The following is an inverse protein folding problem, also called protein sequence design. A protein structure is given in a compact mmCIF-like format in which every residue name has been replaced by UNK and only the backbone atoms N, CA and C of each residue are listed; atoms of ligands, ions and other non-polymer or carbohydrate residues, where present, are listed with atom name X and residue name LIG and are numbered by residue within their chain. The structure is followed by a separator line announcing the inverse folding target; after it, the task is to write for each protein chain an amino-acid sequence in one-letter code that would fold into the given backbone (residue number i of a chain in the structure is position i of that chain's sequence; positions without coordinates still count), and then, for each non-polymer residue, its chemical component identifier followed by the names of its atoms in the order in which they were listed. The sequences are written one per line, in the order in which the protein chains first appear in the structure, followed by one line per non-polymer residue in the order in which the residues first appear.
data_IF_999011600477
#
_entry.id   IF_999011600477
#
_cell.length_a   1.000
_cell.length_b   1.000
_cell.length_c   1.000
_cell.angle_alpha   90.00
_cell.angle_beta   90.00
_cell.angle_gamma   90.00
#
_symmetry.space_group_name_H-M   'P 1'
#
loop_
_entity.id
_entity.type
_entity.pdbx_description
1 polymer ?
#
# COMPACT_ATOMS: atom_id res chain seq x y z
N UNK A 1 -0.27 12.00 -18.62
CA UNK A 1 0.34 11.88 -17.15
C UNK A 1 1.40 12.78 -17.20
N UNK A 2 1.36 13.66 -16.61
CA UNK A 2 2.52 14.72 -15.83
C UNK A 2 2.78 14.49 -14.73
N UNK A 3 4.11 14.07 -14.52
CA UNK A 3 5.48 14.25 -13.68
C UNK A 3 6.67 14.88 -13.59
N UNK A 4 6.63 15.88 -12.47
CA UNK A 4 8.08 16.34 -12.23
C UNK A 4 9.36 15.67 -12.56
N UNK A 5 9.25 14.57 -12.57
CA UNK A 5 10.57 13.59 -12.24
C UNK A 5 10.24 12.96 -13.62
N UNK A 6 11.95 12.38 -13.85
CA UNK A 6 11.85 11.00 -14.46
C UNK A 6 10.74 10.13 -14.62
N UNK A 7 10.56 9.72 -15.65
CA UNK A 7 9.32 8.33 -15.70
C UNK A 7 9.87 7.27 -14.94
N UNK A 8 8.91 6.90 -14.20
CA UNK A 8 8.90 5.42 -13.70
C UNK A 8 10.54 5.28 -12.46
N UNK A 9 11.05 6.38 -11.99
CA UNK A 9 11.90 6.86 -10.98
C UNK A 9 11.18 6.86 -9.63
N UNK A 10 10.42 6.36 -9.12
CA UNK A 10 9.63 6.68 -8.10
C UNK A 10 10.50 7.34 -6.92
N UNK A 11 10.48 8.48 -7.03
CA UNK A 11 10.66 9.42 -5.50
C UNK A 11 10.24 9.46 -4.54
N UNK A 12 8.97 8.84 -4.85
CA UNK A 12 7.92 9.53 -3.79
C UNK A 12 7.31 8.47 -2.65
N UNK A 13 6.51 8.38 -1.77
CA UNK A 13 6.35 7.41 -1.11
C UNK A 13 5.88 5.89 -2.19
N UNK A 14 5.83 5.77 -3.35
CA UNK A 14 5.68 3.99 -3.56
C UNK A 14 6.87 3.46 -3.82
N UNK A 15 8.31 4.23 -3.89
CA UNK A 15 9.27 3.28 -3.81
C UNK A 15 10.09 3.20 -2.03
N UNK A 16 9.61 3.95 -0.91
CA UNK A 16 9.64 3.66 0.10
C UNK A 16 8.86 3.48 0.80
N UNK A 17 7.73 2.65 0.09
CA UNK A 17 6.61 2.04 1.10
C UNK A 17 7.20 0.51 1.45
N UNK A 18 6.94 0.11 2.35
CA UNK A 18 7.01 -1.16 2.70
C UNK A 18 6.06 -2.57 1.87
N UNK A 19 5.21 -1.67 0.92
CA UNK A 19 3.97 -2.45 0.34
C UNK A 19 3.55 -3.35 0.92
N UNK A 20 3.28 -3.68 2.67
CA UNK A 20 2.13 -3.93 3.17
C UNK A 20 0.34 -3.70 2.87
N UNK A 21 -0.25 -4.55 2.56
CA UNK A 21 -1.64 -4.34 2.00
C UNK A 21 -2.43 -5.63 3.37
N UNK A 22 -3.30 -4.26 4.47
CA UNK A 22 -3.76 -5.09 5.22
C UNK A 22 -5.73 -4.62 4.50
N UNK A 23 -6.43 -5.37 4.11
CA UNK A 23 -8.07 -5.00 4.15
C UNK A 23 -8.90 -4.73 5.20
N UNK A 24 -8.64 -5.24 6.15
CA UNK A 24 -9.67 -4.69 7.36
C UNK A 24 -9.45 -3.24 7.52
N UNK A 25 -10.89 -2.87 7.41
CA UNK A 25 -10.75 -1.13 7.99
C UNK A 25 -12.07 -1.20 8.41
N UNK A 26 -12.24 -0.31 9.68
CA UNK A 26 -13.52 0.09 9.81
C UNK A 26 -14.60 0.99 9.24
N UNK A 27 -14.10 1.51 8.27
CA UNK A 27 -14.66 1.61 7.10
C UNK A 27 -15.13 0.96 6.17
N UNK A 28 -16.59 0.59 5.67
CA UNK A 28 -16.69 -0.42 4.93
C UNK A 28 -16.52 -0.11 3.41
N UNK A 29 -16.31 1.06 3.48
CA UNK A 29 -15.75 1.49 1.66
C UNK A 29 -14.59 1.48 1.84
N UNK A 30 -13.60 1.42 2.58
CA UNK A 30 -12.45 1.57 2.41
C UNK A 30 -12.21 0.19 2.41
N UNK A 31 -12.96 -0.91 3.19
CA UNK A 31 -12.59 -2.62 2.97
C UNK A 31 -12.64 -2.75 2.07
N UNK A 32 -14.06 -2.59 0.98
CA UNK A 32 -14.10 -2.84 -0.27
C UNK A 32 -12.98 -1.80 -1.08
N UNK A 33 -12.80 -0.86 -1.01
CA UNK A 33 -11.20 -0.50 -1.84
C UNK A 33 -10.16 -1.34 -2.01
N UNK A 34 -10.01 -1.68 -0.41
CA UNK A 34 -8.59 -2.27 -0.19
C UNK A 34 -8.58 -3.80 -1.07
N UNK A 35 -10.29 -4.70 -0.82
CA UNK A 35 -10.34 -5.50 -1.21
C UNK A 35 -10.22 -5.54 -3.00
N UNK A 36 -10.85 -4.30 -3.52
CA UNK A 36 -10.53 -4.17 -5.51
C UNK A 36 -9.15 -4.33 -5.67
N UNK A 37 -7.94 -3.30 -4.33
CA UNK A 37 -6.61 -2.82 -4.71
C UNK A 37 -6.20 -4.11 -4.52
N UNK A 38 -6.41 -5.19 -4.00
CA UNK A 38 -5.56 -6.27 -3.77
C UNK A 38 -6.12 -7.18 -5.08
N UNK A 39 -7.26 -7.47 -5.55
CA UNK A 39 -7.81 -8.44 -6.63
C UNK A 39 -7.09 -7.79 -8.14
N UNK A 40 -6.88 -5.87 -8.52
CA UNK A 40 -6.23 -5.32 -9.05
C UNK A 40 -5.03 -6.27 -8.92
N UNK A 41 -3.73 -5.69 -8.32
CA UNK A 41 -2.51 -5.94 -7.77
C UNK A 41 -1.91 -7.90 -8.30
N UNK A 42 -3.14 -8.30 -7.67
CA UNK A 42 -2.83 -9.94 -8.36
C UNK A 42 -2.76 -10.04 -9.61
N UNK A 43 -3.54 -9.47 -10.54
CA UNK A 43 -4.11 -9.48 -12.09
C UNK A 43 -3.06 -9.19 -12.74
N UNK A 44 -2.34 -8.21 -11.65
CA UNK A 44 -0.80 -7.86 -12.65
C UNK A 44 0.62 -8.32 -12.46
N UNK A 45 1.25 -8.19 -13.58
CA UNK A 45 2.59 -8.85 -13.53
C UNK A 45 3.48 -7.93 -14.32
N UNK A 46 4.57 -8.08 -14.17
CA UNK A 46 5.75 -7.14 -14.94
C UNK A 46 6.99 -7.71 -14.95
N UNK A 47 7.52 -8.13 -16.25
CA UNK A 47 8.82 -8.95 -16.16
C UNK A 47 8.60 -10.34 -16.17
N UNK A 48 7.43 -10.84 -16.06
CA UNK A 48 7.18 -12.24 -15.63
C UNK A 48 7.02 -12.40 -14.17
N UNK A 49 6.86 -11.21 -13.45
CA UNK A 49 6.91 -11.33 -11.81
C UNK A 49 5.57 -10.64 -11.25
N UNK A 50 5.01 -11.55 -10.13
CA UNK A 50 3.77 -10.68 -9.73
C UNK A 50 3.99 -9.25 -9.44
N UNK A 51 2.93 -8.18 -9.10
CA UNK A 51 2.71 -7.24 -8.72
C UNK A 51 2.45 -7.44 -7.11
N UNK A 52 1.80 -8.61 -6.85
CA UNK A 52 1.18 -8.76 -5.25
C UNK A 52 2.26 -10.40 -4.62
N UNK A 53 1.96 -10.71 -3.95
CA UNK A 53 2.20 -11.52 -3.21
C UNK A 53 1.73 -11.51 -2.05
N UNK A 54 0.95 -12.99 -2.07
CA UNK A 54 -0.17 -12.88 -1.37
C UNK A 54 0.08 -14.13 0.04
N UNK A 55 0.37 -13.70 1.24
CA UNK A 55 1.47 -14.40 1.91
C UNK A 55 0.74 -14.15 3.55
N UNK A 56 -0.95 -13.26 3.42
CA UNK A 56 -1.68 -13.07 4.78
C UNK A 56 -1.33 -12.33 5.34
N UNK A 57 -2.15 -11.59 6.32
CA UNK A 57 -1.90 -10.50 7.04
C UNK A 57 -1.99 -11.13 8.14
N UNK A 58 -1.34 -10.88 9.68
CA UNK A 58 -1.40 -11.12 11.11
C UNK A 58 -1.41 -9.70 11.56
N UNK A 59 -2.50 -9.74 12.55
CA UNK A 59 -2.22 -9.00 13.77
C UNK A 59 -2.17 -9.74 15.13
N UNK A 60 -1.20 -9.54 15.80
CA UNK A 60 -0.83 -10.02 17.44
C UNK A 60 -1.42 -9.43 18.67
N UNK A 61 -2.32 -9.20 19.51
CA UNK A 61 -2.66 -9.37 20.73
C UNK A 61 -1.75 -9.47 22.09
N UNK A 62 -1.34 -8.90 22.54
CA UNK A 62 -0.50 -8.70 23.84
C UNK A 62 -1.11 -8.66 24.99
N UNK A 63 -2.58 -8.29 25.32
CA UNK A 63 -3.49 -8.08 26.16
C UNK A 63 -4.59 -8.75 26.02
N UNK A 64 -5.19 -8.81 26.87
CA UNK A 64 -6.37 -9.89 27.00
C UNK A 64 -7.45 -8.61 26.49
N UNK A 65 -7.51 -7.53 26.57
CA UNK A 65 -8.34 -6.96 26.03
C UNK A 65 -8.33 -6.15 24.53
N UNK A 66 -6.95 -6.31 23.95
CA UNK A 66 -6.71 -6.12 22.85
C UNK A 66 -7.00 -7.84 21.59
N UNK A 67 -7.01 -8.94 22.45
CA UNK A 67 -7.22 -9.96 22.20
C UNK A 67 -9.21 -10.22 21.77
N UNK A 68 -9.92 -9.57 22.78
CA UNK A 68 -11.18 -9.40 22.51
C UNK A 68 -11.33 -8.39 21.52
N UNK A 69 -10.63 -7.30 21.33
CA UNK A 69 -11.00 -6.43 20.05
C UNK A 69 -10.73 -6.78 19.06
N UNK A 70 -10.10 -7.85 18.97
CA UNK A 70 -9.61 -8.40 17.43
C UNK A 70 -10.83 -9.67 17.21
N UNK A 71 -11.81 -9.93 18.11
CA UNK A 71 -12.86 -10.12 17.38
C UNK A 71 -13.93 -9.66 17.41
N UNK A 72 -13.86 -8.27 17.76
CA UNK A 72 -14.68 -7.37 17.11
C UNK A 72 -14.28 -6.64 15.58
N UNK A 73 -13.16 -7.10 15.55
CA UNK A 73 -12.96 -6.86 14.11
C UNK A 73 -12.98 -7.85 13.28
N UNK A 74 -12.65 -8.96 13.72
CA UNK A 74 -13.51 -10.41 13.15
C UNK A 74 -14.82 -9.87 12.50
N UNK A 75 -15.78 -9.23 13.07
CA UNK A 75 -17.53 -9.70 13.25
C UNK A 75 -17.77 -8.70 11.87
N UNK A 76 -16.44 -7.30 11.99
CA UNK A 76 -16.76 -6.19 11.29
C UNK A 76 -16.16 -6.67 9.81
N UNK A 77 -15.08 -7.15 9.91
CA UNK A 77 -14.55 -7.86 8.70
C UNK A 77 -15.36 -9.08 7.57
N UNK A 78 -16.66 -9.79 8.59
CA UNK A 78 -16.62 -10.93 8.06
C UNK A 78 -18.10 -9.97 7.00
N UNK A 79 -18.95 -9.10 8.38
CA UNK A 79 -19.57 -8.23 7.87
C UNK A 79 -19.79 -7.68 6.50
N UNK A 80 -18.17 -7.47 6.08
CA UNK A 80 -17.41 -6.05 4.99
C UNK A 80 -17.45 -7.42 3.83
N UNK A 81 -17.06 -8.59 3.91
CA UNK A 81 -17.27 -9.71 2.70
C UNK A 81 -15.26 -9.94 2.69
N UNK A 82 -14.72 -9.91 3.72
CA UNK A 82 -13.86 -10.99 3.84
C UNK A 82 -13.87 -12.46 5.36
N UNK A 83 -14.52 -12.97 4.63
CA UNK A 83 -15.51 -14.20 5.19
C UNK A 83 -13.79 -14.90 5.97
N UNK A 84 -13.00 -15.52 4.87
CA UNK A 84 -11.66 -15.84 5.05
C UNK A 84 -11.29 -15.56 6.64
N UNK A 85 -11.26 -14.10 7.00
CA UNK A 85 -10.20 -13.71 8.37
C UNK A 85 -11.03 -15.03 9.47
N UNK A 86 -9.85 -14.65 10.13
CA UNK A 86 -10.01 -15.72 11.38
C UNK A 86 -8.94 -15.12 12.31
N UNK A 87 -9.83 -15.89 13.76
CA UNK A 87 -8.75 -15.66 14.94
C UNK A 87 -7.97 -16.65 15.17
N UNK A 88 -6.85 -16.90 15.02
CA UNK A 88 -5.33 -17.99 15.03
C UNK A 88 -4.81 -18.25 16.69
N UNK A 89 -4.20 -19.32 17.16
CA UNK A 89 -3.45 -19.08 18.52
C UNK A 89 -2.10 -18.75 18.28
N UNK A 90 -1.26 -18.56 19.66
CA UNK A 90 0.18 -18.17 19.28
C UNK A 90 0.83 -18.90 18.63
N UNK A 91 0.69 -20.21 19.13
CA UNK A 91 1.18 -21.58 17.80
C UNK A 91 1.24 -21.27 16.21
N UNK A 92 -0.11 -20.59 16.15
CA UNK A 92 -0.49 -20.73 14.59
C UNK A 92 0.06 -19.43 13.96
N UNK A 93 0.43 -18.44 15.05
CA UNK A 93 1.08 -17.13 14.57
C UNK A 93 2.95 -17.78 14.40
N UNK A 94 3.05 -18.21 15.15
CA UNK A 94 4.55 -18.89 15.27
C UNK A 94 5.06 -19.84 13.86
N UNK A 95 3.87 -20.75 13.74
CA UNK A 95 3.92 -21.41 12.34
C UNK A 95 4.29 -20.72 10.70
N UNK A 96 3.88 -19.16 11.03
CA UNK A 96 3.51 -18.29 10.02
C UNK A 96 4.48 -17.46 10.23
N UNK A 97 5.06 -17.07 11.01
CA UNK A 97 5.91 -16.19 11.07
C UNK A 97 7.07 -16.21 12.50
N UNK A 98 8.16 -16.59 12.13
CA UNK A 98 9.08 -17.30 13.24
C UNK A 98 9.24 -16.48 14.54
N UNK A 99 8.80 -15.02 13.95
CA UNK A 99 9.79 -13.87 14.79
C UNK A 99 9.05 -13.30 16.23
N UNK A 100 7.72 -14.03 16.07
CA UNK A 100 6.51 -14.53 17.09
C UNK A 100 7.09 -14.76 18.37
N UNK A 101 7.01 -14.51 19.99
CA UNK A 101 7.59 -15.45 21.06
C UNK A 101 6.08 -15.82 21.16
N UNK A 102 4.91 -16.92 21.23
CA UNK A 102 4.26 -17.19 21.23
C UNK A 102 3.47 -16.93 22.86
N UNK A 103 4.40 -17.10 24.02
CA UNK A 103 4.51 -17.13 25.24
C UNK A 103 3.83 -15.26 25.85
N UNK A 104 4.16 -14.57 24.97
CA UNK A 104 3.99 -12.98 25.14
C UNK A 104 2.53 -12.52 24.34
N UNK A 105 1.85 -13.48 23.88
CA UNK A 105 0.62 -12.88 22.75
C UNK A 105 -0.45 -14.04 23.27
N UNK A 106 -1.78 -13.31 22.94
CA UNK A 106 -2.66 -14.24 23.46
C UNK A 106 -3.35 -14.49 22.05
N UNK A 107 -2.95 -14.39 20.82
CA UNK A 107 -3.58 -15.06 19.93
C UNK A 107 -2.89 -13.58 18.44
N UNK A 108 -3.80 -13.77 17.31
CA UNK A 108 -3.50 -13.02 16.47
C UNK A 108 -5.10 -13.26 15.42
N UNK A 109 -5.44 -12.02 14.71
CA UNK A 109 -6.16 -11.84 13.93
C UNK A 109 -5.63 -12.02 12.84
N UNK A 110 -5.90 -12.95 11.49
CA UNK A 110 -5.58 -13.43 10.40
C UNK A 110 -6.48 -13.42 9.16
N UNK A 111 -5.70 -13.05 8.28
CA UNK A 111 -6.60 -12.66 7.12
C UNK A 111 -5.77 -13.50 5.73
N UNK A 112 -5.87 -13.96 5.26
CA UNK A 112 -5.29 -15.62 4.31
C UNK A 112 -4.82 -14.39 2.79
N UNK A 113 -5.48 -13.10 2.85
CA UNK A 113 -5.63 -12.90 1.27
C UNK A 113 -4.96 -11.40 1.40
N UNK A 114 -4.52 -10.79 3.16
CA UNK A 114 -3.52 -9.71 2.56
C UNK A 114 -2.14 -10.18 2.32
N UNK A 115 -1.45 -9.04 2.03
CA UNK A 115 -0.26 -9.57 2.07
C UNK A 115 1.09 -8.48 1.51
N UNK A 116 2.17 -7.96 0.67
CA UNK A 116 2.70 -7.52 -0.27
C UNK A 116 2.84 -7.12 -1.66
N UNK A 117 2.12 -5.74 -1.46
CA UNK A 117 2.68 -5.18 -3.02
C UNK A 117 4.32 -4.67 -3.25
N UNK A 118 4.37 -5.28 -4.55
CA UNK A 118 5.68 -4.31 -5.08
C UNK A 118 5.31 -3.69 -5.92
N UNK A 119 5.32 -2.38 -4.97
CA UNK A 119 4.64 -1.07 -5.82
C UNK A 119 5.38 -0.57 -6.57
N UNK A 120 6.57 -0.26 -6.82
CA UNK A 120 7.20 0.26 -8.36
C UNK A 120 6.88 -0.72 -9.18
N UNK A 121 6.87 -2.16 -8.94
CA UNK A 121 7.03 -3.04 -10.01
C UNK A 121 5.25 -2.69 -10.65
N UNK A 122 4.20 -2.30 -9.19
CA UNK A 122 2.75 -2.42 -10.04
C UNK A 122 2.55 -1.17 -10.72
N UNK A 123 3.21 0.11 -10.50
CA UNK A 123 3.24 1.16 -11.39
C UNK A 123 3.63 1.01 -12.33
N UNK A 124 4.70 0.62 -12.89
CA UNK A 124 5.11 0.21 -14.21
C UNK A 124 4.35 -0.81 -14.83
N UNK A 125 3.73 -2.16 -13.98
CA UNK A 125 2.90 -2.62 -14.97
C UNK A 125 1.55 -2.23 -15.32
N UNK A 126 0.64 -0.96 -14.50
CA UNK A 126 -0.04 -0.29 -14.67
C UNK A 126 0.04 1.08 -16.02
N UNK A 127 1.55 1.36 -16.13
CA UNK A 127 1.86 2.30 -16.89
C UNK A 127 2.09 0.98 -18.23
N UNK A 128 2.60 0.26 -18.61
CA UNK A 128 2.77 -0.35 -19.56
C UNK A 128 0.98 -0.44 -20.01
N UNK A 129 -0.14 -1.26 -19.02
CA UNK A 129 -1.22 -1.24 -19.86
C UNK A 129 -1.88 -0.24 -20.58
N UNK A 130 -1.80 1.04 -19.36
CA UNK A 130 -2.24 2.45 -20.06
C UNK A 130 -1.21 2.38 -21.66
N UNK A 131 -0.48 2.07 -22.08
CA UNK A 131 0.38 2.70 -23.13
C UNK A 131 0.09 1.61 -24.11
N UNK A 132 0.17 0.33 -23.49
CA UNK A 132 -0.68 -0.85 -24.72
C UNK A 132 -1.55 -0.54 -24.83
N UNK A 133 -2.59 -0.29 -24.40
CA UNK A 133 -4.01 0.20 -24.67
C UNK A 133 -3.75 1.65 -25.81
N UNK A 134 -3.26 2.19 -25.55
CA UNK A 134 -3.39 3.78 -26.52
C UNK A 134 -4.09 4.41 -25.43
N UNK A 135 -4.43 4.49 -23.84
CA UNK A 135 -5.53 5.19 -23.63
C UNK A 135 -4.44 6.35 -22.44
N UNK A 136 -3.34 6.45 -22.80
CA UNK A 136 -3.03 7.61 -22.03
C UNK A 136 -1.26 7.89 -22.59
N UNK A 137 -0.82 8.79 -22.82
CA UNK A 137 0.80 9.29 -22.31
C UNK A 137 0.66 9.82 -20.91
N UNK A 138 2.03 9.50 -20.99
CA UNK A 138 3.15 9.76 -19.15
C UNK A 138 4.37 10.71 -20.46
N UNK A 139 4.13 11.75 -19.62
CA UNK A 139 5.32 12.93 -19.45
C UNK A 139 5.93 13.18 -18.57
N UNK A 140 7.49 12.44 -18.67
CA UNK A 140 8.07 12.63 -17.14
C UNK A 140 9.09 14.29 -17.36
N UNK A 141 9.61 14.73 -16.29
CA UNK A 141 10.35 16.01 -16.80
C UNK A 141 9.53 17.50 -16.55
N UNK A 142 8.27 17.05 -16.25
CA UNK A 142 7.34 18.53 -16.65
C UNK A 142 6.64 18.81 -15.30
N UNK A 143 7.15 19.83 -14.92
CA UNK A 143 6.70 20.07 -13.29
C UNK A 143 5.77 21.23 -13.84
N UNK A 144 4.23 20.76 -13.18
CA UNK A 144 3.30 22.01 -13.50
C UNK A 144 3.22 22.74 -12.14
N UNK A 145 3.46 24.00 -12.90
CA UNK A 145 3.92 25.27 -12.28
C UNK A 145 2.55 26.31 -11.97
N UNK A 146 1.71 25.89 -12.36
CA UNK A 146 0.26 27.03 -12.80
C UNK A 146 -0.67 25.87 -12.91
N UNK A 147 -2.09 26.60 -12.60
CA UNK A 147 -3.33 26.20 -13.51
C UNK A 147 -4.07 27.11 -14.07
N UNK A 148 -4.67 27.05 -15.56
CA UNK A 148 -5.17 27.75 -15.98
C UNK A 148 -6.86 27.49 -16.20
N UNK A 149 -7.52 28.57 -15.10
CA UNK A 149 -8.48 28.73 -14.98
C UNK A 149 -9.01 29.91 -15.43
N UNK A 150 -10.18 29.64 -16.03
CA UNK A 150 -11.17 31.00 -16.58
C UNK A 150 -12.84 30.44 -16.33
N UNK A 151 -12.76 32.00 -16.14
CA UNK A 151 -14.80 32.02 -15.63
C UNK A 151 -14.94 30.65 -14.10
N UNK A 152 -14.10 30.95 -13.18
CA UNK A 152 -14.07 29.55 -12.19
C UNK A 152 -14.11 28.10 -12.88
N UNK A 153 -13.43 28.09 -14.07
CA UNK A 153 -13.39 26.51 -14.29
C UNK A 153 -12.39 26.11 -15.07
N UNK A 154 -12.07 25.10 -14.98
CA UNK A 154 -9.99 24.72 -15.13
C UNK A 154 -10.13 24.61 -16.18
N UNK A 155 -9.17 24.98 -17.24
CA UNK A 155 -8.88 24.52 -18.44
C UNK A 155 -7.62 24.02 -19.12
N UNK A 156 -6.71 23.79 -17.94
CA UNK A 156 -5.60 23.48 -18.36
C UNK A 156 -4.70 23.01 -16.90
N UNK A 157 -3.21 22.91 -17.55
CA UNK A 157 -1.76 22.87 -16.72
C UNK A 157 -1.05 23.66 -17.23
N UNK A 158 -0.16 24.82 -17.04
CA UNK A 158 0.82 25.49 -17.03
C UNK A 158 2.42 24.61 -16.70
N UNK A 159 3.45 24.61 -17.35
CA UNK A 159 4.46 24.24 -17.42
C UNK A 159 5.98 24.72 -18.04
N UNK A 160 7.03 24.72 -17.69
CA UNK A 160 8.21 25.28 -18.59
C UNK A 160 8.23 25.12 -19.80
N UNK A 161 7.47 23.94 -20.20
CA UNK A 161 7.47 23.06 -21.44
C UNK A 161 6.45 23.48 -22.53
N UNK A 162 5.32 24.57 -22.24
CA UNK A 162 4.31 24.75 -22.69
C UNK A 162 3.02 24.34 -22.05
N UNK A 163 2.20 24.93 -22.07
CA UNK A 163 0.77 24.33 -21.24
C UNK A 163 0.20 23.26 -21.69
N UNK A 164 -0.94 22.37 -20.91
CA UNK A 164 -1.48 21.09 -21.25
C UNK A 164 -2.89 21.61 -21.01
N UNK A 165 -4.05 21.66 -22.31
CA UNK A 165 -5.48 21.81 -21.89
C UNK A 165 -6.15 20.39 -21.81
N UNK A 166 -6.77 20.64 -21.13
CA UNK A 166 -7.57 19.87 -20.54
C UNK A 166 -8.88 20.27 -19.37
N UNK A 167 -9.90 19.22 -19.56
CA UNK A 167 -11.78 20.13 -19.06
C UNK A 167 -11.21 19.53 -17.51
N UNK A 168 -10.64 18.34 -17.25
CA UNK A 168 -10.17 17.65 -16.24
C UNK A 168 -9.22 17.93 -15.62
N UNK A 169 -8.66 18.03 -14.63
CA UNK A 169 -7.26 18.29 -13.99
C UNK A 169 -7.20 17.05 -12.46
N UNK A 170 -6.72 16.17 -12.17
CA UNK A 170 -6.46 15.18 -11.35
C UNK A 170 -5.54 15.41 -10.95
N UNK A 171 -5.54 15.73 -9.37
CA UNK A 171 -3.96 15.92 -9.17
C UNK A 171 -3.94 14.78 -7.68
N UNK A 172 -3.06 14.06 -8.24
CA UNK A 172 -2.47 12.92 -7.54
C UNK A 172 -0.97 12.94 -7.26
N UNK A 173 -0.64 13.99 -6.40
CA UNK A 173 1.12 14.41 -6.33
C UNK A 173 1.12 13.83 -4.62
N UNK A 174 0.73 13.13 -4.04
CA UNK A 174 0.98 12.78 -2.29
C UNK A 174 1.15 13.75 -1.67
N UNK A 175 2.23 13.57 -1.10
CA UNK A 175 2.36 15.00 0.03
C UNK A 175 2.45 16.54 -0.70
N UNK A 176 3.17 16.46 -2.15
CA UNK A 176 3.12 17.59 -2.87
C UNK A 176 1.68 18.52 -3.24
N UNK A 177 0.51 17.59 -2.57
CA UNK A 177 -0.73 18.05 -2.97
C UNK A 177 -0.97 20.07 -2.31
N UNK A 178 -0.65 19.85 -1.07
CA UNK A 178 -1.01 20.98 -0.12
C UNK A 178 -0.32 22.18 -1.32
N UNK A 179 0.92 22.03 -1.81
CA UNK A 179 1.38 23.26 -2.77
C UNK A 179 0.92 23.40 -4.20
N UNK A 180 0.28 21.92 -5.01
CA UNK A 180 -0.92 21.79 -5.94
C UNK A 180 -1.91 22.68 -5.90
N UNK A 181 -3.01 22.27 -4.31
CA UNK A 181 -3.79 23.43 -3.81
C UNK A 181 -3.64 24.27 -3.66
N UNK A 182 -2.67 25.55 -3.17
CA UNK A 182 -2.15 26.81 -3.05
C UNK A 182 -1.84 27.22 -4.69
N UNK A 183 -1.66 26.57 -5.79
CA UNK A 183 -1.85 26.97 -7.06
C UNK A 183 -2.93 27.16 -7.80
N UNK A 184 -4.20 26.23 -7.43
CA UNK A 184 -4.99 26.70 -7.51
C UNK A 184 -6.31 27.14 -6.37
N UNK A 185 -5.30 27.94 -5.62
CA UNK A 185 -6.32 28.57 -4.58
C UNK A 185 -6.79 27.78 -3.53
N UNK A 186 -7.10 26.64 -3.39
CA UNK A 186 -7.66 25.58 -3.01
C UNK A 186 -6.50 25.13 -1.48
N UNK A 187 -7.14 25.48 -0.18
CA UNK A 187 -6.59 24.86 1.18
C UNK A 187 -7.08 23.43 0.96
N UNK A 188 -5.76 22.71 1.10
CA UNK A 188 -5.81 21.31 1.58
C UNK A 188 -5.54 20.89 3.02
N UNK A 189 -6.06 20.24 4.28
CA UNK A 189 -6.03 20.14 5.28
C UNK A 189 -4.95 18.45 5.21
N UNK A 190 -3.68 18.71 4.45
CA UNK A 190 -2.55 17.73 4.45
C UNK A 190 -1.39 18.02 5.03
N UNK A 191 -0.86 17.40 6.02
CA UNK A 191 0.20 17.42 6.80
C UNK A 191 1.08 16.33 6.08
N UNK A 192 2.78 16.68 5.14
CA UNK A 192 2.96 15.04 5.18
C UNK A 192 3.59 15.03 6.37
N UNK A 193 3.83 13.92 7.19
CA UNK A 193 4.50 13.15 8.10
C UNK A 193 5.89 11.97 7.64
N UNK A 194 6.70 11.98 8.16
CA UNK A 194 7.71 11.12 8.01
C UNK A 194 7.27 9.90 8.66
N UNK A 195 7.42 8.57 7.86
CA UNK A 195 7.24 7.52 8.86
C UNK A 195 8.60 6.62 8.71
N UNK A 196 9.08 6.45 9.91
CA UNK A 196 10.74 5.76 10.26
C UNK A 196 10.44 4.14 9.96
N UNK A 197 11.73 3.72 8.86
CA UNK A 197 11.68 2.33 8.77
C UNK A 197 12.77 1.85 8.86
N UNK A 198 12.85 0.81 9.52
CA UNK A 198 14.65 0.30 9.87
C UNK A 198 14.46 -1.04 8.92
N UNK A 199 15.63 -1.24 8.28
CA UNK A 199 16.21 -2.37 7.93
C UNK A 199 17.48 -3.02 8.49
N UNK A 200 16.60 -4.19 8.85
CA UNK A 200 17.52 -5.01 9.79
C UNK A 200 18.44 -6.38 9.36
N UNK A 201 19.60 -6.34 9.84
CA UNK A 201 20.06 -7.84 9.45
C UNK A 201 20.10 -8.78 9.36
N UNK A 202 19.46 -9.86 8.39
CA UNK A 202 18.70 -10.94 9.02
C UNK A 202 19.11 -12.05 9.71
N UNK A 203 18.75 -12.27 11.65
CA UNK A 203 18.86 -12.90 12.11
C UNK A 203 18.84 -14.78 12.30
N UNK A 204 19.43 -15.52 13.04
CA UNK A 204 19.74 -17.09 12.55
C UNK A 204 18.38 -17.63 11.97
N UNK A 205 17.09 -16.91 13.22
CA UNK A 205 15.92 -18.32 13.06
C UNK A 205 15.42 -17.55 11.39
N UNK A 206 15.41 -16.11 10.93
CA UNK A 206 15.24 -15.63 9.75
C UNK A 206 15.92 -16.25 8.58
N UNK A 207 17.39 -16.60 8.66
CA UNK A 207 18.61 -17.19 7.60
C UNK A 207 17.53 -18.57 7.62
N UNK A 208 17.56 -19.34 8.67
CA UNK A 208 17.44 -20.97 8.81
C UNK A 208 15.64 -20.84 8.50
N UNK A 209 14.85 -19.77 8.28
CA UNK A 209 13.53 -19.80 7.68
C UNK A 209 13.23 -19.64 6.69
N UNK A 210 14.48 -19.27 5.64
CA UNK A 210 14.68 -18.55 4.50
C UNK A 210 15.63 -19.53 3.46
N UNK A 211 16.30 -20.59 4.63
CA UNK A 211 17.02 -21.83 3.53
C UNK A 211 16.03 -22.65 3.28
N UNK A 212 14.70 -22.73 3.79
CA UNK A 212 14.01 -23.74 3.42
C UNK A 212 12.94 -23.09 2.42
N UNK A 213 12.98 -22.39 1.93
CA UNK A 213 11.98 -21.50 1.05
C UNK A 213 12.84 -20.86 0.09
N UNK A 214 13.98 -20.96 -0.63
CA UNK A 214 14.43 -20.29 -1.88
C UNK A 214 13.84 -19.96 -2.65
N UNK A 215 12.85 -20.38 -2.91
CA UNK A 215 12.20 -19.65 -4.25
C UNK A 215 11.44 -19.06 -3.91
N UNK A 216 11.05 -18.29 -2.97
CA UNK A 216 9.84 -17.07 -2.72
C UNK A 216 10.29 -16.05 -2.92
N UNK A 217 9.90 -14.95 -3.07
CA UNK A 217 10.44 -13.61 -3.02
C UNK A 217 10.02 -12.71 -1.64
N UNK A 218 8.66 -13.73 -1.07
CA UNK A 218 8.10 -13.11 0.30
C UNK A 218 7.70 -14.55 0.94
N UNK A 219 8.39 -14.73 2.65
CA UNK A 219 7.79 -16.51 2.78
C UNK A 219 7.20 -16.49 4.07
N UNK A 220 6.78 -15.74 5.08
CA UNK A 220 6.34 -15.22 5.83
C UNK A 220 4.89 -13.89 5.69
N UNK A 221 4.18 -14.20 6.66
CA UNK A 221 2.66 -13.33 6.41
C UNK A 221 3.52 -11.96 7.40
N UNK A 222 2.81 -11.09 6.81
CA UNK A 222 2.60 -9.65 7.20
C UNK A 222 2.68 -9.46 8.70
N UNK A 223 3.17 -8.79 9.47
CA UNK A 223 2.71 -8.81 11.10
C UNK A 223 2.68 -7.41 11.08
N UNK A 224 1.56 -7.58 12.09
CA UNK A 224 1.16 -5.93 13.07
C UNK A 224 1.05 -6.22 14.12
N UNK A 225 1.71 -5.42 15.05
CA UNK A 225 1.63 -5.16 16.38
C UNK A 225 0.83 -3.77 16.69
N UNK A 226 -0.30 -4.15 17.06
CA UNK A 226 -1.10 -2.55 16.81
C UNK A 226 -0.86 -1.55 17.92
N UNK A 227 -0.19 -2.74 19.29
CA UNK A 227 -0.37 -1.48 20.26
C UNK A 227 0.73 -0.74 20.42
N UNK A 228 1.81 -1.47 19.61
CA UNK A 228 3.36 -0.24 19.61
C UNK A 228 3.21 0.31 18.13
N UNK A 229 2.56 0.74 17.34
CA UNK A 229 2.22 0.95 15.72
C UNK A 229 3.41 0.63 14.75
N UNK A 230 3.44 -1.07 15.16
CA UNK A 230 4.48 -1.72 14.51
C UNK A 230 3.87 -2.88 13.42
N UNK A 231 4.54 -2.76 11.98
CA UNK A 231 4.51 -3.74 11.70
C UNK A 231 5.57 -3.76 10.85
N UNK A 232 6.08 -5.23 10.05
CA UNK A 232 7.07 -5.88 9.95
C UNK A 232 6.97 -7.12 8.55
N UNK A 233 7.96 -7.04 7.77
CA UNK A 233 7.88 -8.03 6.90
C UNK A 233 9.21 -9.16 6.93
#
# INVERSE_FOLDING_TARGET
ILDQGPLFETGGSTSHAPGGVFQTNPSRMMCKFAQYTVDLLRSLSFEEKPCFHTVGGIEVSKTKERHEDLYRKLGIAHSYGLTDAKIISPDEVLKMSPFIDPEKIHGGYYVPTDGLAAPVRAVRAMAKYVTDLNAGEFIGETPVTGFKISNNQIRGVETPHGDYEADIVLVSTGIWAPKMGRLANISLPLVPCEHQMAWLEPFEELKEFQADHKEAQVEHALMRHQDYSLYFR
#
